data_IF_664492076124
#
_entry.id   IF_664492076124
#
_cell.length_a   1.000
_cell.length_b   1.000
_cell.length_c   1.000
_cell.angle_alpha   90.00
_cell.angle_beta   90.00
_cell.angle_gamma   90.00
#
_symmetry.space_group_name_H-M   'P 1'
#
loop_
_entity.id
_entity.type
_entity.pdbx_description
1 polymer ?
#
# COMPACT_ATOMS: atom_id res chain seq x y z
N UNK A 1 -12.62 -4.42 -16.89
CA UNK A 1 -13.07 -4.38 -17.85
C UNK A 1 -13.63 -2.73 -18.84
N UNK A 2 -12.86 -2.71 -19.78
CA UNK A 2 -13.50 -1.76 -20.79
C UNK A 2 -12.22 -1.75 -22.11
N UNK A 3 -13.18 -2.30 -22.90
CA UNK A 3 -12.19 -2.34 -24.45
C UNK A 3 -12.96 -1.10 -25.23
N UNK A 4 -12.79 0.06 -24.87
CA UNK A 4 -13.66 1.01 -25.47
C UNK A 4 -12.21 2.47 -26.01
N UNK A 5 -11.57 2.29 -25.14
CA UNK A 5 -10.59 3.62 -25.48
C UNK A 5 -9.54 3.13 -27.04
N UNK A 6 -9.16 2.10 -27.40
CA UNK A 6 -8.47 1.78 -28.62
C UNK A 6 -8.89 2.42 -29.97
N UNK A 7 -10.34 2.76 -30.48
CA UNK A 7 -10.76 3.12 -31.55
C UNK A 7 -10.71 4.44 -31.68
N UNK A 8 -10.46 4.97 -30.76
CA UNK A 8 -10.60 7.01 -30.67
C UNK A 8 -9.20 7.58 -31.08
N UNK A 9 -7.88 6.96 -30.75
CA UNK A 9 -6.98 7.35 -31.16
C UNK A 9 -6.48 6.88 -32.79
N UNK A 10 -7.12 5.69 -33.48
CA UNK A 10 -6.99 5.39 -35.18
C UNK A 10 -7.79 6.54 -35.76
N UNK A 11 -9.15 7.47 -35.08
CA UNK A 11 -9.85 8.03 -35.95
C UNK A 11 -9.36 9.10 -35.89
N UNK A 12 -8.47 9.65 -34.79
CA UNK A 12 -7.52 10.99 -34.77
C UNK A 12 -6.31 11.04 -35.59
N UNK A 13 -5.50 9.94 -36.33
CA UNK A 13 -4.74 10.23 -37.23
C UNK A 13 -4.81 10.51 -38.64
N UNK A 14 -6.14 9.88 -39.07
CA UNK A 14 -6.41 9.82 -40.54
C UNK A 14 -6.94 11.08 -40.78
N UNK A 15 -7.46 12.38 -39.56
CA UNK A 15 -7.86 13.84 -40.06
C UNK A 15 -6.49 14.25 -40.03
N UNK A 16 -5.34 13.72 -39.48
CA UNK A 16 -4.20 15.27 -38.88
C UNK A 16 -3.39 15.41 -40.63
N UNK A 17 -3.44 14.36 -41.63
CA UNK A 17 -3.14 14.43 -43.06
C UNK A 17 -3.25 15.76 -43.83
N UNK A 18 -3.96 16.29 -43.37
CA UNK A 18 -4.36 17.83 -44.08
C UNK A 18 -4.31 18.81 -43.78
N UNK A 19 -3.45 19.16 -42.49
CA UNK A 19 -3.29 20.66 -41.86
C UNK A 19 -2.03 20.73 -41.79
N UNK A 20 -1.65 22.21 -42.08
CA UNK A 20 -0.28 22.55 -42.53
C UNK A 20 0.48 22.64 -40.78
N UNK A 21 1.92 22.23 -41.77
CA UNK A 21 2.78 21.43 -40.74
C UNK A 21 3.21 22.16 -39.51
N UNK A 22 2.50 23.54 -39.13
CA UNK A 22 2.76 24.15 -38.10
C UNK A 22 1.59 24.07 -37.18
N UNK A 23 0.20 23.54 -37.45
CA UNK A 23 -1.03 23.31 -36.73
C UNK A 23 -0.68 21.86 -36.32
N UNK A 24 -0.37 21.30 -37.24
CA UNK A 24 -0.08 19.71 -36.78
C UNK A 24 1.48 20.14 -35.59
N UNK A 25 1.99 20.57 -35.25
CA UNK A 25 2.64 20.59 -34.12
C UNK A 25 2.09 20.96 -32.92
N UNK A 26 1.61 22.14 -32.95
CA UNK A 26 0.57 22.72 -32.00
C UNK A 26 -0.21 21.19 -31.24
N UNK A 27 -1.03 20.67 -31.91
CA UNK A 27 -2.13 19.41 -32.20
C UNK A 27 -1.33 18.20 -31.27
N UNK A 28 -0.27 17.73 -31.73
CA UNK A 28 0.88 16.97 -31.18
C UNK A 28 1.38 17.39 -29.60
N UNK A 29 1.35 18.51 -29.30
CA UNK A 29 1.89 18.89 -28.28
C UNK A 29 0.74 18.64 -27.17
N UNK A 30 -0.51 18.99 -27.56
CA UNK A 30 -1.82 19.26 -26.91
C UNK A 30 -2.02 17.78 -26.50
N UNK A 31 -2.34 16.87 -27.52
CA UNK A 31 -2.57 15.25 -26.85
C UNK A 31 -1.63 14.77 -26.16
N UNK A 32 -0.53 15.06 -26.36
CA UNK A 32 0.68 14.59 -25.48
C UNK A 32 0.77 15.03 -24.05
N UNK A 33 0.51 16.16 -24.31
CA UNK A 33 -0.18 17.08 -22.75
C UNK A 33 -1.50 16.39 -21.93
N UNK A 34 -2.33 15.66 -23.23
CA UNK A 34 -3.63 15.29 -22.66
C UNK A 34 -3.46 13.76 -21.76
N UNK A 35 -2.30 13.45 -22.63
CA UNK A 35 -2.17 11.57 -22.13
C UNK A 35 -1.53 11.83 -21.12
N UNK A 36 -0.92 12.73 -20.70
CA UNK A 36 0.11 12.79 -19.80
C UNK A 36 -0.81 13.02 -18.30
N UNK A 37 -1.66 13.87 -18.25
CA UNK A 37 -2.80 14.32 -17.32
C UNK A 37 -3.75 12.94 -16.97
N UNK A 38 -3.37 12.43 -17.86
CA UNK A 38 -4.92 10.98 -17.72
C UNK A 38 -4.69 9.31 -17.28
N UNK A 39 -3.12 9.86 -16.84
CA UNK A 39 -2.35 8.68 -15.89
C UNK A 39 -2.34 8.47 -14.62
N UNK A 40 -2.60 9.86 -14.11
CA UNK A 40 -2.92 9.90 -12.47
C UNK A 40 -4.24 9.39 -12.18
N UNK A 41 -3.63 7.69 -12.35
CA UNK A 41 -4.93 6.91 -11.47
C UNK A 41 -4.60 7.45 -9.65
N UNK A 42 -5.77 8.00 -9.73
CA UNK A 42 -6.51 8.64 -8.10
C UNK A 42 -5.94 7.09 -7.13
N UNK A 43 -4.98 7.03 -6.47
CA UNK A 43 -4.54 6.50 -5.27
C UNK A 43 -5.70 5.87 -4.82
N UNK A 44 -6.17 4.61 -4.56
CA UNK A 44 -7.52 4.23 -3.59
C UNK A 44 -6.91 4.94 -2.16
N UNK A 45 -8.15 5.46 -1.72
CA UNK A 45 -7.88 6.21 -0.49
C UNK A 45 -8.36 4.78 1.34
N UNK A 46 -8.09 4.74 1.54
CA UNK A 46 -8.45 3.82 2.67
C UNK A 46 -8.10 4.62 4.24
N UNK A 47 -9.41 3.85 5.22
CA UNK A 47 -9.41 5.13 6.59
C UNK A 47 -8.19 3.68 7.33
N UNK A 48 -7.53 5.13 8.08
CA UNK A 48 -6.27 3.98 8.95
C UNK A 48 -7.46 3.44 10.31
N UNK A 49 -8.05 3.91 10.30
CA UNK A 49 -9.17 3.25 11.38
C UNK A 49 -9.81 1.84 10.82
N UNK A 50 -9.84 1.05 9.87
CA UNK A 50 -9.74 -0.21 9.14
C UNK A 50 -8.48 -1.14 9.38
N UNK A 51 -7.17 -0.16 9.64
CA UNK A 51 -6.60 -0.92 10.07
C UNK A 51 -6.20 -1.85 11.16
N UNK A 52 -7.00 -0.90 12.61
CA UNK A 52 -7.12 -1.17 13.69
C UNK A 52 -6.82 -2.77 14.07
N UNK A 53 -6.41 -3.47 14.44
CA UNK A 53 -6.97 -4.48 15.28
C UNK A 53 -5.66 -5.61 15.04
N UNK A 54 -6.19 -7.06 15.12
CA UNK A 54 -4.68 -8.13 14.93
C UNK A 54 -5.44 -8.72 13.56
N UNK A 55 -4.29 -8.62 12.83
CA UNK A 55 -4.06 -9.45 11.77
C UNK A 55 -3.11 -11.11 11.72
N UNK A 56 -3.46 -11.99 11.10
CA UNK A 56 -2.66 -12.97 10.84
C UNK A 56 -2.57 -13.04 9.06
N UNK A 57 -0.92 -13.44 8.75
CA UNK A 57 -0.35 -13.41 8.04
C UNK A 57 -0.81 -15.04 7.17
N UNK A 58 -1.42 -14.69 5.74
CA UNK A 58 -1.82 -15.65 4.91
C UNK A 58 -1.17 -15.57 3.39
N UNK A 59 -2.08 -16.48 3.09
CA UNK A 59 -1.29 -16.65 1.19
C UNK A 59 -2.53 -15.97 0.79
N UNK A 60 -1.73 -16.04 -0.73
CA UNK A 60 -2.78 -15.55 -2.22
C UNK A 60 -3.96 -16.31 -2.11
N UNK A 61 -3.56 -17.33 -1.60
CA UNK A 61 -4.96 -18.56 -1.96
C UNK A 61 -5.92 -18.68 -1.15
N UNK A 62 -5.93 -18.24 0.12
CA UNK A 62 -6.52 -18.39 1.81
C UNK A 62 -6.70 -19.46 1.89
N UNK A 63 -5.99 -20.44 1.70
CA UNK A 63 -5.51 -22.18 1.86
C UNK A 63 -5.12 -21.59 3.62
N UNK A 64 -6.23 -22.44 4.64
CA UNK A 64 -5.93 -22.61 6.24
C UNK A 64 -4.39 -22.72 6.52
N UNK A 65 -2.86 -22.23 5.84
CA UNK A 65 -2.00 -22.98 6.56
C UNK A 65 -2.39 -22.04 8.11
N UNK A 66 -2.01 -23.01 9.42
CA UNK A 66 -2.13 -21.94 10.76
C UNK A 66 -1.43 -20.88 10.95
N UNK A 67 -1.87 -19.73 10.75
CA UNK A 67 -0.83 -18.95 10.89
C UNK A 67 -0.01 -18.58 12.06
N UNK A 68 1.09 -18.22 11.85
CA UNK A 68 2.39 -18.02 12.50
C UNK A 68 2.80 -16.80 12.91
N UNK A 69 2.53 -15.87 11.50
CA UNK A 69 2.91 -14.51 11.65
C UNK A 69 1.73 -13.67 11.61
N UNK A 70 2.20 -12.32 12.85
CA UNK A 70 0.87 -12.08 13.02
C UNK A 70 1.39 -10.25 13.10
N UNK A 71 0.35 -8.69 13.09
CA UNK A 71 0.65 -7.88 12.93
C UNK A 71 -0.68 -7.26 13.45
N UNK A 72 -0.13 -6.88 14.82
CA UNK A 72 -1.52 -5.88 15.51
C UNK A 72 -1.27 -3.99 14.99
N UNK A 73 -2.02 -3.66 14.69
CA UNK A 73 -1.88 -2.17 14.24
C UNK A 73 -3.41 -1.63 15.47
N UNK A 74 -2.57 -0.53 16.46
CA UNK A 74 -3.12 0.16 17.75
C UNK A 74 -3.57 1.64 17.64
N UNK A 75 -4.30 1.54 18.48
CA UNK A 75 -4.92 3.44 18.03
C UNK A 75 -4.13 4.52 18.95
N UNK A 76 -2.81 3.76 19.25
CA UNK A 76 -2.59 4.20 20.41
C UNK A 76 -1.24 4.92 19.83
N UNK A 77 -0.83 6.35 19.99
CA UNK A 77 -0.36 7.81 19.01
C UNK A 77 1.00 7.37 19.76
N UNK A 78 2.35 8.05 19.27
CA UNK A 78 3.43 7.97 19.60
C UNK A 78 3.64 9.37 20.46
N UNK A 79 4.83 9.98 20.64
CA UNK A 79 4.98 11.35 20.95
C UNK A 79 4.86 12.35 20.44
N UNK A 80 4.82 12.34 19.61
CA UNK A 80 4.79 13.40 18.47
C UNK A 80 2.95 13.20 17.85
N UNK A 81 2.38 11.96 18.02
CA UNK A 81 0.92 12.27 17.47
C UNK A 81 0.89 12.02 15.94
N UNK A 82 2.12 11.98 15.72
CA UNK A 82 2.29 11.66 13.62
C UNK A 82 1.87 10.68 13.56
N UNK A 83 2.56 9.68 14.47
CA UNK A 83 2.49 8.01 14.11
C UNK A 83 1.59 7.42 15.37
N UNK A 84 1.22 6.60 15.00
CA UNK A 84 0.75 5.34 16.08
C UNK A 84 1.35 4.26 16.10
N UNK A 85 1.30 3.12 17.13
CA UNK A 85 1.87 2.04 16.94
C UNK A 85 1.44 0.60 16.76
N UNK A 86 2.26 -0.28 16.16
CA UNK A 86 1.87 -1.14 16.14
C UNK A 86 2.71 -2.35 16.37
N UNK A 87 2.62 -3.72 16.20
CA UNK A 87 3.62 -5.06 17.33
C UNK A 87 3.23 -5.95 15.79
N UNK A 88 4.40 -6.63 15.41
CA UNK A 88 4.72 -7.67 14.47
C UNK A 88 5.26 -9.21 15.54
N UNK A 89 5.37 -10.24 15.32
CA UNK A 89 5.41 -10.94 15.80
C UNK A 89 5.54 -12.36 15.37
N UNK A 90 6.23 -13.40 15.51
CA UNK A 90 5.93 -14.85 14.85
C UNK A 90 6.34 -16.27 15.78
N UNK A 91 5.14 -16.64 15.94
CA UNK A 91 5.04 -17.77 16.78
C UNK A 91 5.74 -19.10 16.43
N UNK A 92 6.36 -19.53 14.91
CA UNK A 92 7.12 -20.15 14.90
C UNK A 92 8.70 -19.92 15.50
N UNK A 93 8.98 -19.22 15.81
CA UNK A 93 10.37 -18.90 16.15
C UNK A 93 9.64 -18.60 17.74
N UNK A 94 8.98 -19.14 17.97
CA UNK A 94 8.64 -19.11 19.73
C UNK A 94 8.51 -17.47 20.14
N UNK A 95 8.05 -16.48 19.54
CA UNK A 95 8.08 -15.38 20.03
C UNK A 95 6.55 -15.25 20.33
N UNK A 96 6.29 -14.75 20.80
CA UNK A 96 4.80 -14.01 21.14
C UNK A 96 4.70 -12.61 21.76
N UNK A 97 3.38 -12.22 21.09
CA UNK A 97 3.34 -10.79 21.67
C UNK A 97 3.62 -10.25 23.06
N UNK A 98 3.19 -10.85 23.65
CA UNK A 98 3.49 -10.84 25.62
C UNK A 98 5.19 -10.95 25.42
N UNK A 99 5.65 -11.82 24.59
CA UNK A 99 7.51 -11.48 24.92
C UNK A 99 8.00 -10.24 24.33
N UNK A 100 7.47 -9.49 23.55
CA UNK A 100 7.71 -8.11 22.60
C UNK A 100 8.14 -7.15 23.96
N UNK A 101 9.04 -6.57 23.86
CA UNK A 101 9.35 -5.66 24.54
C UNK A 101 9.18 -4.25 24.08
N UNK A 102 8.46 -3.35 25.56
CA UNK A 102 7.91 -2.06 24.75
C UNK A 102 8.72 -1.41 24.33
N UNK A 103 8.41 -0.77 23.09
CA UNK A 103 9.04 0.20 21.84
C UNK A 103 10.46 -0.85 21.72
N UNK A 104 10.62 -2.31 21.06
CA UNK A 104 11.63 -2.54 20.87
C UNK A 104 11.90 -3.67 19.61
N UNK A 105 12.10 -4.39 19.43
CA UNK A 105 11.98 -5.52 18.55
C UNK A 105 10.92 -6.23 18.55
N UNK A 106 10.09 -5.80 17.25
CA UNK A 106 8.58 -6.09 17.16
C UNK A 106 7.54 -5.21 17.17
N UNK A 107 8.05 -3.99 17.95
CA UNK A 107 7.66 -2.90 17.79
C UNK A 107 7.71 -1.99 16.21
N UNK A 108 6.64 -1.28 15.88
CA UNK A 108 6.71 -0.56 15.12
C UNK A 108 6.05 0.95 15.21
N UNK A 109 6.57 1.80 14.65
CA UNK A 109 5.88 3.10 14.36
C UNK A 109 4.69 2.84 12.93
N UNK A 110 3.90 3.22 12.71
CA UNK A 110 2.78 3.42 11.33
C UNK A 110 2.24 4.49 11.47
N UNK A 111 2.00 4.77 10.09
CA UNK A 111 0.86 6.26 9.59
C UNK A 111 0.82 5.97 8.15
N UNK A 112 -0.49 5.50 7.93
CA UNK A 112 -1.89 5.54 6.59
C UNK A 112 -1.69 7.03 6.28
N UNK A 113 -1.44 7.37 4.97
CA UNK A 113 -1.95 8.29 4.27
C UNK A 113 -1.96 7.93 2.92
N UNK A 114 -3.84 8.07 2.65
CA UNK A 114 -4.58 7.05 1.46
C UNK A 114 -4.20 5.81 1.13
N UNK A 115 -3.37 5.78 0.32
CA UNK A 115 -2.71 4.29 0.19
C UNK A 115 -1.30 3.68 0.53
N UNK A 116 -0.65 4.81 1.40
CA UNK A 116 0.63 4.71 1.42
C UNK A 116 1.02 4.57 3.00
N UNK A 117 1.12 2.97 3.25
CA UNK A 117 1.21 2.88 4.82
C UNK A 117 2.97 2.78 4.87
N UNK A 118 3.69 3.51 5.74
CA UNK A 118 4.79 3.80 6.46
C UNK A 118 4.89 2.90 7.57
N UNK A 119 5.79 2.06 7.83
CA UNK A 119 5.73 1.80 9.02
C UNK A 119 7.32 2.31 9.44
N UNK A 120 7.99 1.93 11.00
CA UNK A 120 9.41 2.48 11.19
C UNK A 120 9.25 1.45 12.12
N UNK A 121 10.32 0.46 12.05
CA UNK A 121 10.32 -0.56 12.63
C UNK A 121 11.79 0.08 13.94
N UNK A 122 11.46 -0.64 15.01
CA UNK A 122 12.08 -0.25 16.06
C UNK A 122 13.00 -1.34 16.33
N UNK A 123 13.88 -0.91 16.97
CA UNK A 123 15.54 -1.82 17.10
C UNK A 123 15.63 -1.76 18.87
N UNK A 124 16.00 -2.64 19.68
CA UNK A 124 16.07 -2.83 20.55
C UNK A 124 17.60 -2.38 21.24
N UNK A 125 18.91 -2.26 20.14
CA UNK A 125 20.16 -1.81 20.55
C UNK A 125 20.36 -0.75 20.34
N UNK A 126 19.33 0.55 20.16
CA UNK A 126 19.98 1.76 19.94
C UNK A 126 20.20 1.96 18.57
N UNK A 127 20.26 0.79 17.72
CA UNK A 127 20.30 1.30 15.63
C UNK A 127 19.39 2.17 15.68
N UNK A 128 19.56 2.54 14.25
CA UNK A 128 18.40 3.24 13.49
C UNK A 128 17.24 2.81 13.26
N UNK A 129 16.36 3.45 13.68
CA UNK A 129 15.11 2.88 13.28
C UNK A 129 14.91 2.62 11.47
N UNK A 130 14.55 1.68 10.94
CA UNK A 130 14.28 0.86 9.71
C UNK A 130 12.63 1.56 8.86
N UNK A 131 12.94 2.52 8.31
CA UNK A 131 11.65 2.87 7.49
C UNK A 131 11.20 1.84 6.48
N UNK A 132 9.87 1.46 6.22
CA UNK A 132 9.56 0.77 5.48
C UNK A 132 8.18 1.32 5.00
N UNK A 133 8.36 1.33 3.46
CA UNK A 133 7.07 1.83 2.74
C UNK A 133 6.28 0.67 2.24
N UNK A 134 4.54 0.45 2.11
CA UNK A 134 3.81 -0.43 1.49
C UNK A 134 3.38 0.72 1.06
N UNK A 135 2.64 -0.09 -0.12
CA UNK A 135 1.01 0.39 -1.03
C UNK A 135 -0.18 -0.46 -1.04
N UNK A 136 -0.91 -0.07 0.36
CA UNK A 136 -2.17 -0.71 0.15
C UNK A 136 -2.71 -1.26 -0.81
N UNK A 137 -3.41 -2.23 -1.13
CA UNK A 137 -4.10 -2.44 -2.74
C UNK A 137 -5.09 -2.85 -2.56
N UNK A 138 -5.82 -3.18 -0.97
CA UNK A 138 -6.86 -3.89 -0.20
C UNK A 138 -6.82 -4.00 1.20
N UNK A 139 -8.05 -3.13 1.29
CA UNK A 139 -7.94 -2.95 3.72
C UNK A 139 -9.61 -2.90 3.67
N UNK A 140 -9.84 -4.29 4.05
CA UNK A 140 -11.97 -4.49 4.49
C UNK A 140 -11.18 -4.76 6.22
N UNK A 141 -12.92 -5.24 6.41
CA UNK A 141 -13.48 -5.91 7.90
C UNK A 141 -12.15 -7.34 7.78
N UNK A 142 -12.20 -7.92 6.60
CA UNK A 142 -11.76 -9.17 6.86
C UNK A 142 -9.89 -9.41 5.98
N UNK A 143 -9.75 -8.91 5.32
CA UNK A 143 -7.99 -8.53 4.21
C UNK A 143 -7.83 -7.21 4.58
N UNK A 144 -6.07 -7.57 4.79
CA UNK A 144 -5.16 -6.08 4.24
C UNK A 144 -4.43 -7.18 3.30
N UNK A 145 -4.53 -6.27 2.44
CA UNK A 145 -2.92 -6.83 1.09
C UNK A 145 -2.13 -5.54 0.87
N UNK A 146 -1.09 -5.41 0.46
CA UNK A 146 0.27 -4.19 0.58
C UNK A 146 1.15 -5.03 -0.21
N UNK A 147 1.53 -3.75 -0.67
CA UNK A 147 3.17 -4.60 -1.58
C UNK A 147 3.63 -3.15 -1.58
N UNK A 148 5.34 -4.17 -1.05
CA UNK A 148 6.85 -3.26 -0.30
C UNK A 148 7.18 -2.96 -2.40
N UNK A 149 8.66 -1.77 -1.96
CA UNK A 149 8.53 -1.18 -3.27
C UNK A 149 9.28 -1.99 -4.03
N UNK A 150 9.52 -3.45 -4.15
CA UNK A 150 9.60 -4.24 -4.99
C UNK A 150 8.66 -5.12 -5.48
N UNK A 151 6.97 -4.79 -5.34
CA UNK A 151 6.44 -5.07 -5.70
C UNK A 151 6.06 -6.62 -5.20
N UNK A 152 6.81 -7.01 -4.26
CA UNK A 152 6.14 -8.25 -3.63
C UNK A 152 4.91 -8.29 -2.58
N UNK A 153 3.98 -8.86 -2.43
CA UNK A 153 2.69 -8.79 -1.81
C UNK A 153 2.57 -9.35 -1.07
N UNK A 154 2.08 -8.75 0.33
CA UNK A 154 1.86 -9.76 1.67
C UNK A 154 0.21 -9.42 1.71
N UNK A 155 -0.10 -10.72 2.16
CA UNK A 155 -1.25 -11.07 2.58
C UNK A 155 -2.03 -11.20 3.98
N UNK A 156 -2.81 -10.65 4.62
CA UNK A 156 -3.28 -10.73 5.78
C UNK A 156 -4.80 -10.89 6.16
N UNK A 157 -5.18 -11.61 6.91
CA UNK A 157 -6.44 -11.60 7.47
C UNK A 157 -6.78 -11.03 8.83
N UNK A 158 -8.26 -10.83 9.01
CA UNK A 158 -8.00 -10.26 10.00
C UNK A 158 -8.47 -11.40 11.57
N UNK A 159 -7.94 -11.07 12.22
CA UNK A 159 -8.18 -12.12 13.68
C UNK A 159 -9.18 -11.76 14.63
N UNK A 160 -10.31 -12.89 14.43
CA UNK A 160 -11.00 -12.68 15.49
C UNK A 160 -12.15 -10.88 15.39
N UNK A 161 -13.55 -11.57 15.43
CA UNK A 161 -14.45 -10.48 16.45
C UNK A 161 -14.67 -11.19 17.83
#
# INVERSE_FOLDING_TARGET
MSKKNCNFVAFLIIKLRSMKKSTILFGVVAIVAMVMVSCQMDKPTFQEADLLGLWSKGDATGLDSVPVEFVRFTADQDETGEYKYGRQWNESEDIYEEDLKPYGNGWFKYKLVKSDLTEIHLMDNGGADIPKVYVVVKLNEYELQYEDEWGKRYYYHKCGK
#
